data_IF_970484231771
#
_entry.id   IF_970484231771
#
_cell.length_a   1.000
_cell.length_b   1.000
_cell.length_c   1.000
_cell.angle_alpha   90.00
_cell.angle_beta   90.00
_cell.angle_gamma   90.00
#
_symmetry.space_group_name_H-M   'P 1'
#
loop_
_entity.id
_entity.type
_entity.pdbx_description
1 polymer ?
#
# COMPACT_ATOMS: atom_id res chain seq x y z
N UNK A 1 -2.73 -0.08 -9.82
CA UNK A 1 -3.31 1.24 -9.68
C UNK A 1 -4.85 1.19 -10.06
N UNK A 2 -5.56 0.13 -10.80
CA UNK A 2 -6.63 -0.45 -10.99
C UNK A 2 -7.38 -0.79 -9.75
N UNK A 3 -7.25 -1.33 -8.59
CA UNK A 3 -8.02 -1.59 -7.61
C UNK A 3 -8.04 -0.73 -6.38
N UNK A 4 -7.12 0.53 -6.40
CA UNK A 4 -7.45 1.52 -5.33
C UNK A 4 -8.61 2.96 -5.85
N UNK A 5 -8.76 2.70 -7.46
CA UNK A 5 -9.09 3.88 -8.25
C UNK A 5 -11.10 2.54 -8.01
N UNK A 6 -10.92 1.26 -8.33
CA UNK A 6 -12.56 0.78 -8.13
C UNK A 6 -12.79 0.90 -6.84
N UNK A 7 -11.73 0.94 -5.59
CA UNK A 7 -12.33 1.25 -4.44
C UNK A 7 -12.90 2.49 -3.70
N UNK A 8 -11.63 3.73 -4.24
CA UNK A 8 -12.16 5.14 -4.75
C UNK A 8 -13.90 5.23 -5.14
N UNK A 9 -13.77 4.22 -6.13
CA UNK A 9 -15.35 4.83 -6.99
C UNK A 9 -16.50 3.86 -6.07
N UNK A 10 -16.02 2.93 -5.27
CA UNK A 10 -16.95 2.33 -4.19
C UNK A 10 -17.74 3.05 -3.16
N UNK A 11 -16.60 3.63 -2.73
CA UNK A 11 -16.68 4.73 -1.68
C UNK A 11 -17.32 6.11 -1.76
N UNK A 12 -17.49 6.56 -3.16
CA UNK A 12 -18.49 7.47 -3.61
C UNK A 12 -19.38 7.47 -3.93
N UNK A 13 -20.05 6.20 -4.47
CA UNK A 13 -20.95 5.79 -4.54
C UNK A 13 -22.10 5.67 -3.37
N UNK A 14 -23.25 6.60 -4.17
CA UNK A 14 -23.86 7.46 -2.81
C UNK A 14 -24.84 6.00 -1.99
N UNK A 15 -25.69 6.04 -1.13
CA UNK A 15 -25.95 5.01 -0.28
C UNK A 15 -27.47 5.65 -0.15
N UNK A 16 -28.34 5.29 -1.01
CA UNK A 16 -29.76 5.26 -1.66
C UNK A 16 -29.97 3.85 -1.93
N UNK A 17 -29.70 2.64 -1.13
CA UNK A 17 -29.90 1.68 -1.50
C UNK A 17 -30.33 0.30 -0.35
N UNK A 18 -31.46 -0.47 -0.63
CA UNK A 18 -31.51 -1.53 0.37
C UNK A 18 -30.52 -2.10 1.47
N UNK A 19 -30.66 -2.13 2.52
CA UNK A 19 -29.72 -2.74 3.93
C UNK A 19 -28.50 -4.01 3.29
N UNK A 20 -29.12 -5.06 2.36
CA UNK A 20 -28.71 -6.05 2.20
C UNK A 20 -27.69 -5.49 1.01
N UNK A 21 -27.92 -4.63 -0.19
CA UNK A 21 -26.77 -4.16 -0.72
C UNK A 21 -25.94 -3.24 0.01
N UNK A 22 -25.89 -2.85 0.91
CA UNK A 22 -24.68 -1.88 2.22
C UNK A 22 -23.69 -3.22 2.53
N UNK A 23 -24.34 -4.78 3.07
CA UNK A 23 -23.56 -5.06 3.60
C UNK A 23 -23.06 -5.96 2.21
N UNK A 24 -23.13 -6.15 1.33
CA UNK A 24 -22.50 -6.53 0.33
C UNK A 24 -21.44 -5.92 -0.19
N UNK A 25 -21.67 -4.44 -0.07
CA UNK A 25 -20.64 -3.63 -0.88
C UNK A 25 -19.63 -3.19 0.53
N UNK A 26 -19.98 -3.36 1.69
CA UNK A 26 -18.85 -3.52 3.34
C UNK A 26 -18.02 -4.89 2.74
N UNK A 27 -18.48 -6.08 2.36
CA UNK A 27 -17.90 -6.93 2.43
C UNK A 27 -16.81 -6.67 0.79
N UNK A 28 -17.11 -6.29 -0.13
CA UNK A 28 -16.56 -5.69 -1.02
C UNK A 28 -15.64 -4.80 -0.69
N UNK A 29 -15.91 -4.07 -0.38
CA UNK A 29 -14.64 -2.92 0.28
C UNK A 29 -13.74 -3.59 1.28
N UNK A 30 -13.85 -3.90 2.17
CA UNK A 30 -12.93 -5.31 3.11
C UNK A 30 -12.22 -5.85 2.35
N UNK A 31 -12.83 -6.83 1.07
CA UNK A 31 -11.82 -7.45 0.51
C UNK A 31 -10.91 -6.92 -0.74
N UNK A 32 -10.97 -5.75 -1.46
CA UNK A 32 -10.41 -4.81 -2.14
C UNK A 32 -9.54 -4.19 -1.21
N UNK A 33 -9.44 -3.83 0.15
CA UNK A 33 -8.40 -3.42 0.77
C UNK A 33 -7.53 -4.74 1.45
N UNK A 34 -7.63 -5.68 1.24
CA UNK A 34 -7.31 -6.96 1.71
C UNK A 34 -6.26 -7.31 0.43
N UNK A 35 -7.04 -7.21 -0.99
CA UNK A 35 -6.06 -7.34 -2.04
C UNK A 35 -5.51 -5.99 -2.24
N UNK A 36 -5.41 -4.78 -1.89
CA UNK A 36 -4.57 -3.56 -1.79
C UNK A 36 -3.35 -4.11 -0.65
N UNK A 37 -3.80 -4.53 -0.06
CA UNK A 37 -2.56 -4.80 1.34
C UNK A 37 -1.65 -5.54 0.84
N UNK A 38 -1.94 -6.74 -0.08
CA UNK A 38 -1.23 -7.91 -0.54
C UNK A 38 -0.41 -7.41 -1.42
N UNK A 39 -0.99 -6.93 -2.52
CA UNK A 39 -0.08 -5.80 -3.46
C UNK A 39 1.05 -5.08 -2.86
N UNK A 40 0.68 -4.39 -1.74
CA UNK A 40 1.62 -3.53 -1.16
C UNK A 40 3.03 -4.44 -0.19
N UNK A 41 2.44 -5.82 0.20
CA UNK A 41 3.63 -6.52 0.57
C UNK A 41 4.39 -6.85 -0.13
N UNK A 42 4.17 -7.48 -1.28
CA UNK A 42 4.67 -8.13 -2.95
C UNK A 42 5.54 -6.91 -3.19
N UNK A 43 5.06 -5.47 -3.10
CA UNK A 43 5.92 -4.96 -3.22
C UNK A 43 7.42 -4.24 -2.66
N UNK A 44 6.85 -4.25 -1.33
CA UNK A 44 8.01 -4.73 -0.32
C UNK A 44 8.93 -5.49 -0.15
N UNK A 45 8.26 -6.79 -0.37
CA UNK A 45 9.39 -8.06 -0.97
C UNK A 45 10.33 -8.11 -2.14
N UNK A 46 9.59 -7.47 -2.63
CA UNK A 46 10.51 -7.21 -3.99
C UNK A 46 11.55 -6.43 -4.03
N UNK A 47 11.09 -4.96 -3.09
CA UNK A 47 11.95 -3.93 -2.86
C UNK A 47 13.69 -4.57 -2.34
N UNK A 48 12.88 -5.46 -1.34
CA UNK A 48 13.65 -5.81 -0.04
C UNK A 48 14.85 -7.01 -1.03
N UNK A 49 13.84 -7.96 -1.78
CA UNK A 49 15.41 -8.72 -2.59
C UNK A 49 15.85 -7.95 -3.61
N UNK A 50 15.93 -6.65 -4.38
CA UNK A 50 16.45 -5.62 -4.59
C UNK A 50 17.67 -5.46 -4.05
N UNK A 51 17.37 -5.11 -2.62
CA UNK A 51 18.72 -4.79 -1.92
C UNK A 51 19.38 -5.77 -1.64
N UNK A 52 18.53 -7.00 -1.32
CA UNK A 52 19.93 -8.11 -1.23
C UNK A 52 20.94 -8.49 -2.57
N UNK A 53 19.81 -8.35 -3.29
CA UNK A 53 20.94 -8.40 -5.06
C UNK A 53 21.83 -7.72 -5.14
N UNK A 54 21.28 -5.92 -4.95
CA UNK A 54 22.93 -5.04 -4.67
C UNK A 54 23.86 -5.42 -4.10
N UNK A 55 23.52 -5.93 -2.59
CA UNK A 55 24.46 -6.04 -1.82
C UNK A 55 25.25 -7.25 -2.12
N UNK A 56 24.74 -8.51 -2.47
CA UNK A 56 25.54 -9.14 -3.24
C UNK A 56 26.53 -9.46 -4.43
N UNK A 57 25.72 -8.14 -5.63
CA UNK A 57 26.79 -7.88 -6.15
C UNK A 57 27.67 -6.56 -5.93
N UNK A 58 27.28 -5.92 -4.39
CA UNK A 58 28.69 -5.16 -4.34
C UNK A 58 29.68 -6.01 -3.55
N UNK A 59 29.31 -7.18 -2.86
CA UNK A 59 30.28 -8.19 -2.23
C UNK A 59 30.90 -9.17 -3.25
N UNK A 60 30.41 -9.26 -4.60
CA UNK A 60 31.16 -9.98 -5.57
C UNK A 60 32.04 -8.98 -6.59
N UNK A 61 31.83 -7.83 -6.83
CA UNK A 61 32.28 -6.47 -7.41
C UNK A 61 33.89 -6.24 -6.49
N UNK A 62 33.73 -6.22 -5.15
CA UNK A 62 34.92 -6.14 -3.72
C UNK A 62 35.98 -7.19 -4.27
N UNK A 63 35.46 -8.34 -4.17
CA UNK A 63 36.22 -9.06 -4.44
C UNK A 63 36.93 -9.35 -5.20
N UNK A 64 36.28 -9.26 -6.95
CA UNK A 64 36.87 -9.07 -7.89
C UNK A 64 38.12 -8.20 -8.15
N UNK A 65 37.69 -6.83 -7.19
CA UNK A 65 38.59 -5.71 -6.99
C UNK A 65 39.88 -6.00 -6.35
N UNK A 66 39.90 -6.86 -5.35
CA UNK A 66 41.01 -7.52 -4.60
C UNK A 66 41.26 -8.60 -5.95
N UNK A 67 41.37 -9.01 -6.57
CA UNK A 67 41.80 -9.60 -7.23
C UNK A 67 42.84 -8.87 -8.67
N UNK A 68 41.71 -7.46 -8.92
CA UNK A 68 42.32 -6.84 -9.85
C UNK A 68 44.23 -6.24 -9.22
N UNK A 69 43.68 -5.96 -8.03
CA UNK A 69 44.70 -5.33 -7.12
C UNK A 69 45.90 -6.30 -7.16
N UNK A 70 45.92 -7.48 -6.93
CA UNK A 70 46.98 -8.46 -6.88
C UNK A 70 47.42 -8.24 -8.32
N UNK A 71 46.56 -8.75 -9.25
CA UNK A 71 47.22 -8.94 -10.52
C UNK A 71 47.55 -7.62 -11.02
N UNK A 72 47.41 -6.76 -10.93
CA UNK A 72 48.05 -5.09 -11.34
C UNK A 72 49.82 -5.53 -10.59
N UNK A 73 49.69 -5.55 -9.15
CA UNK A 73 51.03 -6.02 -8.45
C UNK A 73 51.58 -6.85 -8.88
N UNK A 74 51.46 -8.07 -9.67
CA UNK A 74 52.10 -8.94 -10.05
C UNK A 74 52.92 -8.43 -11.43
N UNK A 75 51.72 -7.90 -12.13
CA UNK A 75 52.09 -7.03 -13.54
C UNK A 75 53.18 -6.01 -13.29
N UNK A 76 53.28 -5.19 -12.26
CA UNK A 76 54.33 -4.60 -12.40
C UNK A 76 55.79 -5.33 -11.64
N UNK A 77 55.81 -5.85 -10.73
CA UNK A 77 56.49 -6.75 -10.45
C UNK A 77 57.69 -7.83 -11.63
N UNK A 78 56.72 -7.93 -12.48
CA UNK A 78 57.28 -8.78 -13.83
C UNK A 78 58.05 -7.99 -14.98
N UNK A 79 57.08 -6.48 -15.25
CA UNK A 79 58.06 -5.63 -15.53
C UNK A 79 59.17 -4.76 -14.96
N UNK A 80 59.16 -4.67 -13.80
CA UNK A 80 60.49 -4.63 -13.19
C UNK A 80 61.38 -5.36 -12.92
N UNK A 81 61.39 -6.69 -13.18
CA UNK A 81 62.31 -7.54 -13.36
C UNK A 81 62.82 -8.04 -14.74
N UNK A 82 61.88 -7.44 -15.51
CA UNK A 82 62.40 -7.46 -17.26
C UNK A 82 61.91 -8.85 -17.72
N UNK A 83 60.72 -9.20 -17.03
CA UNK A 83 60.17 -10.72 -17.53
C UNK A 83 58.68 -10.20 -18.38
N UNK A 84 58.78 -9.53 -19.69
CA UNK A 84 58.20 -9.34 -20.53
C UNK A 84 56.74 -10.57 -20.80
N UNK A 85 57.09 -11.66 -21.07
CA UNK A 85 56.32 -12.63 -21.09
C UNK A 85 55.22 -13.26 -19.86
N UNK A 86 56.12 -12.95 -18.50
CA UNK A 86 55.49 -12.92 -17.38
C UNK A 86 54.57 -11.87 -17.33
N UNK A 87 54.63 -10.72 -17.59
CA UNK A 87 53.93 -9.65 -17.35
C UNK A 87 52.63 -9.52 -18.81
N UNK A 88 52.80 -10.14 -19.45
CA UNK A 88 51.91 -10.37 -20.66
C UNK A 88 50.63 -11.44 -19.89
N UNK A 89 51.49 -12.25 -19.26
CA UNK A 89 50.30 -13.37 -18.80
C UNK A 89 49.63 -12.75 -17.85
N UNK A 90 50.22 -12.24 -16.77
CA UNK A 90 49.23 -11.39 -15.64
C UNK A 90 47.89 -10.54 -16.22
N UNK A 91 48.70 -9.66 -17.38
CA UNK A 91 47.93 -8.34 -18.29
C UNK A 91 46.64 -9.50 -18.92
N UNK A 92 46.83 -10.64 -19.21
CA UNK A 92 45.89 -11.01 -20.24
C UNK A 92 44.52 -12.18 -19.05
N UNK A 93 45.15 -12.29 -17.28
CA UNK A 93 44.14 -12.72 -16.60
C UNK A 93 43.64 -11.22 -16.06
N UNK A 94 43.88 -10.20 -15.96
CA UNK A 94 43.82 -8.82 -15.61
C UNK A 94 42.75 -8.41 -16.29
N UNK A 95 42.58 -8.04 -17.84
CA UNK A 95 41.82 -7.67 -18.68
C UNK A 95 40.14 -7.67 -18.51
N UNK A 96 39.81 -9.10 -18.12
CA UNK A 96 38.57 -9.78 -18.00
C UNK A 96 38.29 -9.78 -16.40
N UNK A 97 39.10 -9.21 -15.65
CA UNK A 97 38.53 -8.88 -14.13
C UNK A 97 38.51 -7.65 -13.67
N UNK A 98 38.92 -7.04 -14.83
CA UNK A 98 38.69 -5.42 -14.96
C UNK A 98 37.57 -5.42 -15.67
N UNK A 99 36.83 -6.12 -16.82
CA UNK A 99 35.44 -5.75 -17.64
C UNK A 99 34.14 -6.62 -16.55
N UNK A 100 34.46 -7.41 -15.61
CA UNK A 100 33.61 -7.93 -15.06
C UNK A 100 33.36 -6.93 -13.56
N UNK A 101 35.03 -6.64 -13.19
CA UNK A 101 34.12 -5.15 -12.07
C UNK A 101 33.17 -4.40 -13.18
N UNK A 102 33.50 -3.74 -13.98
CA UNK A 102 32.60 -2.38 -14.55
C UNK A 102 31.42 -2.99 -14.81
N UNK A 103 31.45 -4.27 -14.99
CA UNK A 103 29.90 -4.82 -15.21
C UNK A 103 29.06 -5.01 -14.35
N UNK A 104 29.83 -5.38 -13.15
CA UNK A 104 28.94 -5.45 -11.80
C UNK A 104 28.52 -4.11 -10.93
N UNK A 105 29.54 -2.91 -11.48
CA UNK A 105 29.09 -1.71 -11.11
C UNK A 105 27.73 -1.11 -11.68
N UNK A 106 27.99 -1.51 -12.84
CA UNK A 106 26.89 -1.02 -13.97
C UNK A 106 25.59 -1.65 -13.53
N UNK A 107 25.44 -3.05 -13.26
CA UNK A 107 24.34 -3.73 -12.78
C UNK A 107 24.05 -3.25 -11.84
N UNK A 108 25.09 -3.03 -10.26
CA UNK A 108 24.57 -2.19 -9.04
C UNK A 108 23.69 -1.29 -9.22
N UNK A 109 23.84 0.19 -10.32
CA UNK A 109 23.24 0.79 -10.52
C UNK A 109 22.15 0.61 -10.80
N UNK A 110 21.66 -0.27 -11.95
CA UNK A 110 20.76 -0.42 -12.75
C UNK A 110 19.52 -1.38 -11.85
N UNK A 111 19.98 -1.81 -10.29
CA UNK A 111 19.33 -2.78 -9.48
C UNK A 111 19.20 -1.63 -8.49
N UNK A 112 19.85 -0.38 -8.10
CA UNK A 112 19.76 0.77 -6.96
C UNK A 112 18.77 1.77 -7.58
N UNK A 113 18.81 1.95 -9.39
CA UNK A 113 17.52 2.60 -9.93
C UNK A 113 16.05 2.14 -10.19
N UNK A 114 16.41 0.66 -10.19
CA UNK A 114 14.76 -0.25 -10.07
C UNK A 114 14.58 0.38 -8.82
N UNK A 115 15.18 0.02 -7.81
CA UNK A 115 14.81 -0.07 -6.30
C UNK A 115 14.20 1.23 -6.00
N UNK A 116 15.46 2.45 -6.35
CA UNK A 116 14.74 3.40 -5.91
C UNK A 116 13.23 4.12 -6.59
N UNK A 117 12.98 3.33 -7.83
CA UNK A 117 11.55 3.61 -8.24
C UNK A 117 10.64 2.97 -7.91
N UNK A 118 10.95 1.46 -7.40
CA UNK A 118 9.97 1.10 -6.54
C UNK A 118 9.43 1.50 -5.34
N UNK A 119 10.37 2.13 -4.58
CA UNK A 119 10.60 2.44 -3.03
C UNK A 119 9.23 4.28 -3.20
N UNK A 120 10.03 4.79 -4.29
CA UNK A 120 9.29 5.94 -4.60
C UNK A 120 7.31 5.78 -4.84
N UNK A 121 7.60 4.63 -5.62
CA UNK A 121 5.89 4.18 -6.15
C UNK A 121 4.90 3.71 -4.52
N UNK A 122 5.89 2.91 -4.00
CA UNK A 122 5.61 2.39 -2.58
C UNK A 122 5.27 3.46 -1.47
N UNK A 123 5.95 4.17 -1.51
CA UNK A 123 5.58 5.18 -0.55
C UNK A 123 3.94 6.19 -0.57
N UNK A 124 4.01 6.44 -2.47
CA UNK A 124 2.95 6.97 -2.85
C UNK A 124 1.78 6.40 -2.13
N UNK A 125 2.02 4.77 -2.55
CA UNK A 125 0.36 3.94 -2.81
C UNK A 125 0.05 3.81 -1.40
N UNK A 126 1.29 3.83 -0.56
CA UNK A 126 0.93 3.00 1.09
C UNK A 126 -0.09 4.55 1.55
N UNK A 127 0.47 6.21 1.16
CA UNK A 127 -0.03 7.03 2.05
C UNK A 127 -1.78 6.79 1.21
N UNK A 128 -1.80 6.59 -0.14
CA UNK A 128 -3.28 6.53 -0.70
C UNK A 128 -3.93 5.34 -0.21
N UNK A 129 -3.40 4.11 0.27
CA UNK A 129 -4.04 2.85 0.79
C UNK A 129 -4.36 3.40 2.42
N UNK A 130 -3.54 4.43 3.27
CA UNK A 130 -3.80 4.86 4.25
C UNK A 130 -5.03 6.08 4.54
N UNK A 131 -4.93 6.61 3.42
CA UNK A 131 -6.38 7.55 3.40
C UNK A 131 -7.76 6.55 3.07
N UNK A 132 -7.42 5.83 2.11
CA UNK A 132 -8.67 4.81 1.77
C UNK A 132 -8.98 3.94 2.92
N UNK A 133 -8.37 3.37 3.58
CA UNK A 133 -8.61 2.77 4.31
C UNK A 133 -9.47 3.65 5.96
N UNK A 134 -8.81 4.46 6.00
CA UNK A 134 -9.60 5.47 6.85
C UNK A 134 -11.02 6.03 6.62
N UNK A 135 -11.17 6.04 5.10
CA UNK A 135 -12.39 6.70 4.60
C UNK A 135 -13.87 4.96 4.71
N UNK A 136 -12.76 3.76 4.24
CA UNK A 136 -13.80 2.85 4.42
C UNK A 136 -14.30 2.81 5.81
N UNK A 137 -13.16 2.66 6.93
CA UNK A 137 -13.48 2.80 8.20
C UNK A 137 -14.53 3.88 8.83
N UNK A 138 -14.58 4.89 8.44
CA UNK A 138 -15.28 5.83 8.35
C UNK A 138 -17.02 5.99 8.11
N UNK A 139 -16.96 5.35 6.85
CA UNK A 139 -18.12 4.94 5.99
C UNK A 139 -18.52 3.63 6.70
N UNK A 140 -18.34 2.34 6.76
CA UNK A 140 -18.65 1.45 7.88
C UNK A 140 -19.21 1.84 9.11
N UNK A 141 -18.86 2.83 9.88
CA UNK A 141 -19.02 3.20 11.20
C UNK A 141 -20.28 3.97 11.04
N UNK A 142 -20.45 4.79 9.95
CA UNK A 142 -21.76 5.45 9.69
C UNK A 142 -22.74 4.31 9.67
N UNK A 143 -22.72 3.71 8.72
CA UNK A 143 -23.48 2.62 8.45
C UNK A 143 -23.92 2.07 9.71
N UNK A 144 -23.15 1.31 9.99
CA UNK A 144 -23.38 0.73 12.07
C UNK A 144 -24.41 1.44 12.74
N UNK A 145 -23.75 2.91 12.88
CA UNK A 145 -24.76 4.07 13.65
C UNK A 145 -26.21 3.89 13.21
N UNK A 146 -26.16 4.55 11.68
CA UNK A 146 -27.15 4.21 10.99
C UNK A 146 -28.78 3.19 11.02
N UNK A 147 -28.02 2.05 10.88
CA UNK A 147 -28.47 0.79 11.48
C UNK A 147 -28.99 0.82 13.00
N UNK A 148 -28.18 0.88 13.81
CA UNK A 148 -28.80 0.73 15.35
C UNK A 148 -29.34 2.04 15.71
N UNK A 149 -29.35 3.19 15.45
CA UNK A 149 -30.64 4.26 15.41
C UNK A 149 -31.90 3.63 14.37
N UNK A 150 -31.94 2.71 13.59
CA UNK A 150 -33.51 2.24 12.89
C UNK A 150 -33.78 1.22 13.86
N UNK A 151 -33.39 0.64 14.47
CA UNK A 151 -33.58 -0.75 15.23
C UNK A 151 -33.53 -0.54 16.51
N UNK A 152 -32.97 0.58 16.80
CA UNK A 152 -34.31 1.27 17.94
C UNK A 152 -35.28 1.78 18.23
N UNK A 153 -35.86 2.53 16.65
CA UNK A 153 -37.13 3.07 16.09
C UNK A 153 -38.06 1.96 16.16
N UNK A 154 -37.11 1.20 15.90
CA UNK A 154 -38.25 -0.15 14.92
C UNK A 154 -38.72 -1.09 16.25
N UNK A 155 -37.61 -1.61 17.30
CA UNK A 155 -37.83 -1.95 18.44
C UNK A 155 -39.41 -1.60 19.61
N UNK A 156 -39.59 -0.45 19.85
CA UNK A 156 -40.43 0.22 20.40
C UNK A 156 -41.97 0.03 19.58
N UNK A 157 -42.48 -0.82 19.51
CA UNK A 157 -44.02 -1.59 19.67
C UNK A 157 -44.43 -0.45 20.87
N UNK A 158 -45.17 0.26 19.82
CA UNK A 158 -46.00 1.33 20.56
C UNK A 158 -47.18 0.44 21.28
N UNK A 159 -47.36 -0.23 22.03
CA UNK A 159 -48.61 -1.04 22.90
C UNK A 159 -50.01 0.12 22.74
N UNK A 160 -51.43 -0.62 22.30
CA UNK A 160 -52.49 -0.05 22.01
C UNK A 160 -52.89 0.83 23.37
N UNK A 161 -52.61 0.54 24.31
CA UNK A 161 -52.68 1.07 25.86
C UNK A 161 -52.44 2.52 25.64
N UNK A 162 -51.44 2.84 24.78
CA UNK A 162 -50.34 4.12 25.01
C UNK A 162 -51.06 4.67 23.74
N UNK A 163 -51.34 4.38 22.58
CA UNK A 163 -52.28 4.66 22.04
C UNK A 163 -53.19 5.73 22.54
N UNK A 164 -54.10 4.60 23.00
CA UNK A 164 -55.43 5.23 24.23
C UNK A 164 -55.51 6.31 24.64
N UNK A 165 -54.60 6.03 25.56
CA UNK A 165 -53.61 7.19 26.80
C UNK A 165 -53.35 8.36 25.38
N UNK A 166 -52.24 8.50 24.89
CA UNK A 166 -52.39 9.26 23.98
C UNK A 166 -53.72 10.09 23.55
N UNK A 167 -54.63 9.35 22.97
CA UNK A 167 -55.42 9.98 22.46
C UNK A 167 -57.37 10.26 23.67
N UNK A 168 -56.99 9.92 24.76
CA UNK A 168 -57.54 9.84 26.18
C UNK A 168 -56.46 11.85 26.34
N UNK A 169 -55.28 11.73 26.08
CA UNK A 169 -54.96 12.78 26.43
C UNK A 169 -55.00 14.21 25.69
N UNK A 170 -55.57 14.10 24.40
CA UNK A 170 -56.00 15.00 23.57
C UNK A 170 -57.16 15.14 23.33
N UNK A 171 -57.74 14.28 23.65
CA UNK A 171 -59.76 14.36 24.41
C UNK A 171 -59.74 15.44 25.40
N UNK A 172 -58.73 15.15 26.25
CA UNK A 172 -59.05 16.14 27.58
C UNK A 172 -58.27 17.78 27.56
N UNK A 173 -57.62 17.47 26.30
CA UNK A 173 -56.75 19.03 26.33
C UNK A 173 -58.46 20.12 26.04
N UNK A 174 -58.68 21.01 26.87
CA UNK A 174 -59.77 22.22 26.45
C UNK A 174 -59.37 22.97 25.07
N UNK A 175 -60.46 22.66 24.27
CA UNK A 175 -60.03 23.82 23.30
C UNK A 175 -60.22 25.29 23.52
N UNK A 176 -59.24 25.69 23.58
CA UNK A 176 -59.27 27.06 23.61
C UNK A 176 -59.96 27.37 22.31
N UNK A 177 -61.13 28.41 22.81
CA UNK A 177 -61.90 28.86 21.26
C UNK A 177 -60.73 29.56 20.46
N UNK A 178 -60.88 30.21 19.38
CA UNK A 178 -60.75 30.76 18.55
C UNK A 178 -61.40 31.82 18.38
N UNK A 179 -60.66 33.39 19.18
CA UNK A 179 -61.38 34.51 18.99
C UNK A 179 -61.22 35.06 17.58
N UNK A 180 -62.67 35.18 16.92
CA UNK A 180 -63.31 35.65 16.39
C UNK A 180 -62.42 37.10 16.53
N UNK A 181 -61.51 37.53 15.57
CA UNK A 181 -61.32 38.99 15.43
C UNK A 181 -62.20 39.36 14.10
N UNK A 182 -62.98 40.66 14.88
CA UNK A 182 -64.02 41.43 13.88
C UNK A 182 -62.96 42.53 13.06
#
# INVERSE_FOLDING_TARGET
MKFLNRLAVLVKADAHGVLEQLEERSLLAKQHLREAELELNHKRARSEALEEESRRLAEEAERIEGEVVALDADVELALAGGKAELARFSVRRLLPRRRAVEDLRRRIAEVGEERARLVQKLEEQEREFAALQRRVRARLAAIHDEDTARAIVSETPVADEEVELELLRRRSRPQTPVEEVR
#
